data_IF_049306754737
#
_entry.id   IF_049306754737
#
_cell.length_a   1.000
_cell.length_b   1.000
_cell.length_c   1.000
_cell.angle_alpha   90.00
_cell.angle_beta   90.00
_cell.angle_gamma   90.00
#
_symmetry.space_group_name_H-M   'P 1'
#
loop_
_entity.id
_entity.type
_entity.pdbx_description
1 polymer ?
#
# COMPACT_ATOMS: atom_id res chain seq x y z
N UNK A 1 11.29 15.53 8.71
CA UNK A 1 12.06 14.85 7.50
C UNK A 1 13.34 14.48 8.78
N UNK A 2 12.61 12.68 8.61
CA UNK A 2 14.05 11.72 9.29
C UNK A 2 15.01 11.03 8.52
N UNK A 3 16.07 11.47 8.23
CA UNK A 3 16.77 11.57 6.93
C UNK A 3 16.89 10.32 7.17
N UNK A 4 17.53 9.45 5.72
CA UNK A 4 18.46 8.63 5.58
C UNK A 4 19.55 7.69 6.41
N UNK A 5 19.10 8.16 7.81
CA UNK A 5 20.72 7.94 8.19
C UNK A 5 20.72 6.94 9.41
N UNK A 6 19.72 6.59 9.43
CA UNK A 6 18.57 5.21 10.08
C UNK A 6 18.19 3.48 9.31
N UNK A 7 19.51 3.47 8.05
CA UNK A 7 18.91 2.26 7.64
C UNK A 7 19.99 1.36 8.60
N UNK A 8 19.71 0.39 8.63
CA UNK A 8 20.54 -0.69 9.49
C UNK A 8 22.18 -0.80 8.89
N UNK A 9 23.29 -0.72 9.52
CA UNK A 9 24.48 -1.38 8.82
C UNK A 9 24.16 -3.10 8.22
N UNK A 10 23.26 -3.48 8.71
CA UNK A 10 23.31 -4.91 8.02
C UNK A 10 22.34 -4.94 7.17
N UNK A 11 22.69 -6.20 6.27
CA UNK A 11 21.97 -5.97 4.66
C UNK A 11 20.87 -6.60 5.15
N UNK A 12 19.62 -6.32 3.93
CA UNK A 12 18.76 -7.04 4.27
C UNK A 12 18.34 -8.76 3.80
N UNK A 13 17.90 -9.17 4.50
CA UNK A 13 17.81 -10.58 3.94
C UNK A 13 17.26 -11.02 2.86
N UNK A 14 15.87 -10.22 2.31
CA UNK A 14 15.70 -10.30 1.41
C UNK A 14 14.63 -8.44 0.68
N UNK A 15 14.93 -8.50 -0.61
CA UNK A 15 14.28 -7.15 -1.44
C UNK A 15 13.60 -7.32 -2.01
N UNK A 16 12.32 -6.73 -1.75
CA UNK A 16 11.47 -6.91 -3.17
C UNK A 16 10.70 -5.58 -2.93
N UNK A 17 11.12 -5.20 -4.85
CA UNK A 17 11.35 -4.08 -5.45
C UNK A 17 10.18 -4.35 -6.27
N UNK A 18 9.65 -2.96 -6.49
CA UNK A 18 8.37 -2.47 -7.32
C UNK A 18 8.87 -3.21 -8.82
N UNK A 19 7.25 -3.51 -9.11
CA UNK A 19 7.74 -4.84 -10.60
C UNK A 19 7.61 -3.59 -11.65
N UNK A 20 6.75 -2.74 -11.90
CA UNK A 20 6.13 -1.67 -12.31
C UNK A 20 6.61 -0.71 -12.26
N UNK A 21 7.20 0.46 -12.92
CA UNK A 21 7.37 1.73 -12.64
C UNK A 21 6.36 2.84 -13.22
N UNK A 22 5.53 2.19 -13.78
CA UNK A 22 3.84 2.54 -14.27
C UNK A 22 2.87 2.11 -13.09
N UNK A 23 2.49 1.12 -11.93
CA UNK A 23 1.80 1.34 -11.29
C UNK A 23 1.03 2.60 -10.57
N UNK A 24 -0.21 2.66 -11.11
CA UNK A 24 -0.79 3.84 -10.56
C UNK A 24 -0.91 4.87 -11.75
N UNK A 25 -0.15 4.64 -12.59
CA UNK A 25 -0.63 5.36 -14.16
C UNK A 25 -2.49 5.26 -14.55
N UNK A 26 -2.90 3.86 -14.51
CA UNK A 26 -3.90 3.60 -15.10
C UNK A 26 -5.25 4.38 -13.89
N UNK A 27 -4.63 4.30 -12.06
CA UNK A 27 -5.75 4.61 -11.34
C UNK A 27 -5.37 5.98 -11.18
N UNK A 28 -4.70 6.97 -11.35
CA UNK A 28 -4.29 8.51 -11.81
C UNK A 28 -5.29 8.56 -13.06
N UNK A 29 -4.94 8.42 -14.16
CA UNK A 29 -6.25 8.65 -15.26
C UNK A 29 -7.43 8.42 -14.87
N UNK A 30 -7.96 7.03 -14.01
CA UNK A 30 -9.62 7.02 -13.66
C UNK A 30 -9.55 8.08 -13.02
N UNK A 31 -9.21 8.58 -11.60
CA UNK A 31 -9.31 9.59 -11.03
C UNK A 31 -9.45 10.96 -11.96
N UNK A 32 -8.83 11.22 -12.98
CA UNK A 32 -8.65 12.10 -13.83
C UNK A 32 -10.21 11.92 -14.26
N UNK A 33 -10.42 11.10 -15.32
CA UNK A 33 -11.93 10.87 -15.85
C UNK A 33 -12.87 10.97 -14.92
N UNK A 34 -13.00 10.27 -13.67
CA UNK A 34 -13.93 10.45 -12.53
C UNK A 34 -14.35 11.59 -12.25
N UNK A 35 -13.09 12.20 -11.74
CA UNK A 35 -13.46 14.21 -11.78
C UNK A 35 -14.05 14.97 -12.88
N UNK A 36 -13.61 14.13 -14.15
CA UNK A 36 -14.13 15.03 -15.46
C UNK A 36 -15.19 14.70 -15.50
N UNK A 37 -15.71 13.25 -16.05
CA UNK A 37 -17.09 13.14 -16.08
C UNK A 37 -18.21 14.09 -14.61
N UNK A 38 -17.67 13.79 -13.25
CA UNK A 38 -18.07 14.51 -12.74
C UNK A 38 -18.58 15.99 -12.97
N UNK A 39 -17.49 16.65 -13.24
CA UNK A 39 -17.44 17.96 -14.11
C UNK A 39 -18.67 18.27 -14.92
N UNK A 40 -18.84 17.41 -16.34
CA UNK A 40 -19.81 17.45 -17.05
C UNK A 40 -21.07 17.19 -16.19
N UNK A 41 -21.11 16.17 -15.59
CA UNK A 41 -22.37 15.80 -14.61
C UNK A 41 -22.89 17.34 -14.20
N UNK A 42 -22.00 18.08 -13.63
CA UNK A 42 -22.14 18.59 -12.23
C UNK A 42 -22.91 20.04 -13.57
N UNK A 43 -22.50 20.35 -14.61
CA UNK A 43 -23.45 21.44 -15.24
C UNK A 43 -25.32 21.16 -15.52
N UNK A 44 -25.86 19.73 -15.54
CA UNK A 44 -26.85 19.48 -15.72
C UNK A 44 -27.50 19.25 -14.13
N UNK A 45 -26.91 18.36 -13.63
CA UNK A 45 -27.39 17.69 -12.45
C UNK A 45 -26.18 18.31 -11.07
N UNK A 46 -25.90 18.96 -10.55
CA UNK A 46 -25.03 19.28 -9.71
C UNK A 46 -24.83 18.65 -8.65
N UNK A 47 -25.91 17.75 -8.01
CA UNK A 47 -25.91 16.87 -6.69
C UNK A 47 -24.95 15.74 -7.26
N UNK A 48 -25.45 14.92 -7.93
CA UNK A 48 -24.65 13.77 -8.04
C UNK A 48 -22.88 14.31 -9.14
N UNK A 49 -23.46 15.23 -9.51
CA UNK A 49 -21.87 16.02 -10.19
C UNK A 49 -20.57 15.95 -9.33
N UNK A 50 -21.05 16.82 -7.95
CA UNK A 50 -20.60 17.14 -7.22
C UNK A 50 -19.68 15.95 -6.27
N UNK A 51 -20.73 14.87 -6.29
CA UNK A 51 -20.27 13.57 -5.82
C UNK A 51 -19.08 12.96 -6.52
N UNK A 52 -19.36 12.81 -7.68
CA UNK A 52 -18.43 12.18 -8.60
C UNK A 52 -16.55 12.90 -8.47
N UNK A 53 -16.89 14.03 -8.54
CA UNK A 53 -15.49 15.36 -8.51
C UNK A 53 -14.95 15.00 -7.19
N UNK A 54 -15.63 14.76 -5.77
CA UNK A 54 -14.93 14.18 -4.98
C UNK A 54 -14.73 12.94 -4.35
N UNK A 55 -15.51 11.97 -5.19
CA UNK A 55 -14.88 10.71 -5.30
C UNK A 55 -13.86 10.44 -6.32
N UNK A 56 -13.48 11.69 -7.50
CA UNK A 56 -12.19 11.53 -8.12
C UNK A 56 -10.90 12.01 -7.55
N UNK A 57 -11.67 13.03 -6.90
CA UNK A 57 -10.05 13.49 -5.75
C UNK A 57 -9.82 12.33 -4.83
N UNK A 58 -10.62 11.64 -4.52
CA UNK A 58 -10.15 10.76 -3.52
C UNK A 58 -9.79 9.75 -3.60
N UNK A 59 -9.80 9.27 -5.36
CA UNK A 59 -9.01 8.18 -5.75
C UNK A 59 -7.75 8.51 -5.85
N UNK A 60 -7.67 9.94 -6.67
CA UNK A 60 -6.25 10.39 -6.87
C UNK A 60 -5.19 10.49 -5.88
N UNK A 61 -5.89 10.91 -4.16
CA UNK A 61 -4.84 10.93 -3.66
C UNK A 61 -5.01 9.11 -3.02
N UNK A 62 -5.59 8.54 -3.07
CA UNK A 62 -5.51 6.93 -2.61
C UNK A 62 -3.98 6.73 -3.27
N UNK A 63 -4.73 7.00 -5.33
CA UNK A 63 -3.55 6.47 -6.18
C UNK A 63 -2.13 7.55 -5.92
N UNK A 64 -1.98 8.39 -5.14
CA UNK A 64 -0.65 8.96 -4.82
C UNK A 64 -0.01 8.37 -3.91
N UNK A 65 -0.59 7.96 -2.84
CA UNK A 65 -0.39 7.29 -1.67
C UNK A 65 0.22 5.51 -2.13
N UNK A 66 -0.53 4.85 -2.93
CA UNK A 66 0.14 3.45 -3.42
C UNK A 66 0.96 3.82 -4.30
N UNK A 67 1.19 4.90 -5.36
CA UNK A 67 2.75 5.23 -5.91
C UNK A 67 3.63 5.56 -5.13
N UNK A 68 3.50 5.06 -3.81
CA UNK A 68 5.00 6.30 -3.05
C UNK A 68 5.92 4.82 -2.60
N UNK A 69 5.09 3.57 -2.77
CA UNK A 69 5.81 2.42 -2.18
C UNK A 69 7.75 2.39 -3.00
N UNK A 70 8.05 2.44 -3.23
CA UNK A 70 9.34 1.92 -3.59
C UNK A 70 10.12 0.23 -3.35
N UNK A 71 10.52 0.17 -2.47
CA UNK A 71 10.71 -1.17 -1.83
C UNK A 71 10.35 -1.24 -0.69
N UNK A 72 10.14 -2.76 -0.13
CA UNK A 72 10.23 -3.69 0.88
C UNK A 72 11.39 -4.39 1.19
N UNK A 73 11.92 -4.00 2.62
CA UNK A 73 13.19 -4.42 3.07
C UNK A 73 12.96 -5.73 4.13
N UNK A 74 13.26 -6.66 3.92
CA UNK A 74 12.77 -7.73 5.10
C UNK A 74 14.77 -7.92 5.65
N UNK A 75 14.28 -7.47 6.85
CA UNK A 75 15.90 -7.67 8.13
C UNK A 75 15.04 -9.00 9.12
N UNK A 76 16.33 -9.44 9.82
CA UNK A 76 16.34 -10.60 10.92
C UNK A 76 15.12 -9.94 11.81
N UNK A 77 14.97 -9.19 12.24
CA UNK A 77 14.04 -8.69 13.62
C UNK A 77 12.91 -7.58 13.01
N UNK A 78 12.56 -6.80 12.03
CA UNK A 78 12.08 -5.63 11.38
C UNK A 78 11.79 -6.62 9.64
N UNK A 79 10.57 -5.44 9.20
CA UNK A 79 10.53 -5.32 7.91
C UNK A 79 10.69 -3.86 7.67
N UNK A 80 11.10 -3.28 6.38
CA UNK A 80 11.06 -1.55 5.95
C UNK A 80 10.50 -1.23 5.13
N UNK A 81 9.59 -0.69 4.99
CA UNK A 81 8.83 -0.29 4.37
C UNK A 81 9.47 1.60 4.07
N UNK A 82 10.37 1.22 2.63
CA UNK A 82 10.39 2.54 1.63
C UNK A 82 9.82 3.19 1.25
N UNK A 83 8.98 4.58 0.81
CA UNK A 83 7.94 5.27 0.22
C UNK A 83 8.86 6.57 -0.17
N UNK A 84 8.31 7.26 -1.32
CA UNK A 84 9.24 8.58 -1.64
C UNK A 84 8.89 9.63 -0.29
N UNK A 85 8.05 9.64 0.38
CA UNK A 85 8.06 10.77 2.03
C UNK A 85 8.58 10.11 2.96
N UNK A 86 9.48 8.74 3.21
CA UNK A 86 10.24 8.61 3.82
C UNK A 86 10.22 7.01 4.16
N UNK A 87 10.90 6.46 5.53
CA UNK A 87 11.35 5.58 5.42
C UNK A 87 10.39 4.59 6.92
N UNK A 88 9.81 3.81 6.71
CA UNK A 88 9.17 3.03 7.96
C UNK A 88 9.72 1.36 8.53
N UNK A 89 9.54 1.51 9.72
CA UNK A 89 9.96 -0.05 10.28
C UNK A 89 8.94 -0.05 11.38
N UNK A 90 8.81 -1.74 10.73
CA UNK A 90 7.68 -2.39 11.64
C UNK A 90 8.54 -3.58 12.24
N UNK A 91 8.59 -4.09 13.50
CA UNK A 91 9.28 -5.12 14.15
C UNK A 91 8.31 -6.16 14.02
N UNK A 92 8.53 -7.30 13.88
CA UNK A 92 8.22 -9.09 13.95
C UNK A 92 7.17 -9.25 14.74
N UNK A 93 7.48 -8.88 15.94
CA UNK A 93 7.20 -8.85 17.48
C UNK A 93 6.02 -8.10 17.60
N UNK A 94 5.43 -6.70 16.81
CA UNK A 94 4.40 -5.67 16.62
C UNK A 94 3.58 -6.30 15.85
N UNK A 95 3.43 -7.30 15.04
CA UNK A 95 2.50 -8.30 14.18
C UNK A 95 1.69 -8.80 14.91
N UNK A 96 0.84 -8.93 14.80
CA UNK A 96 -0.37 -9.54 15.27
C UNK A 96 -0.64 -10.79 14.35
N UNK A 97 -1.03 -10.29 12.63
CA UNK A 97 -1.53 -11.28 11.97
C UNK A 97 -1.36 -10.59 10.51
N UNK A 98 -1.19 -11.29 9.44
CA UNK A 98 -1.44 -11.31 8.23
C UNK A 98 -2.38 -11.29 7.11
N UNK A 99 -2.83 -10.66 6.29
CA UNK A 99 -3.87 -11.60 5.15
C UNK A 99 -4.54 -10.27 4.25
N UNK A 100 -5.62 -11.23 3.18
CA UNK A 100 -5.95 -10.12 2.10
C UNK A 100 -7.35 -9.77 2.65
N UNK A 101 -7.54 -8.91 1.81
CA UNK A 101 -8.95 -7.85 1.86
C UNK A 101 -8.80 -8.08 0.58
N UNK A 102 -10.29 -8.68 0.34
CA UNK A 102 -10.94 -8.06 -1.45
C UNK A 102 -11.53 -6.89 -1.28
N UNK A 103 -11.08 -6.24 -2.10
CA UNK A 103 -11.70 -4.45 -2.17
C UNK A 103 -12.54 -5.18 -3.62
N UNK A 104 -13.74 -4.94 -3.46
CA UNK A 104 -14.40 -5.44 -4.52
C UNK A 104 -14.12 -6.58 -5.23
N UNK A 105 -14.65 -6.32 -7.00
CA UNK A 105 -14.44 -7.67 -7.75
C UNK A 105 -13.26 -8.06 -7.97
N UNK A 106 -12.15 -7.11 -8.10
CA UNK A 106 -11.35 -6.90 -9.20
C UNK A 106 -9.68 -7.00 -8.39
N UNK A 107 -10.02 -6.30 -6.76
CA UNK A 107 -8.41 -5.70 -6.18
C UNK A 107 -8.23 -6.57 -4.72
N UNK A 108 -7.44 -7.18 -4.32
CA UNK A 108 -7.10 -7.91 -3.55
C UNK A 108 -5.66 -6.67 -2.45
N UNK A 109 -6.35 -6.52 -1.22
CA UNK A 109 -5.29 -5.69 -0.17
C UNK A 109 -4.56 -6.16 0.64
N UNK A 110 -3.33 -7.00 0.51
CA UNK A 110 -2.56 -7.18 1.61
C UNK A 110 -2.47 -6.42 3.08
N UNK A 111 -3.10 -6.84 4.05
CA UNK A 111 -3.11 -6.04 5.14
C UNK A 111 -2.35 -6.63 6.34
N UNK A 112 -0.97 -6.03 6.98
CA UNK A 112 -0.52 -6.44 8.62
C UNK A 112 -1.28 -5.63 9.43
N UNK A 113 -1.60 -6.69 10.44
CA UNK A 113 -2.31 -6.02 11.56
C UNK A 113 -1.43 -6.26 12.84
N UNK A 114 -1.30 -4.17 13.20
CA UNK A 114 -0.19 -4.14 14.36
C UNK A 114 -0.56 -4.24 15.79
N UNK A 115 -0.38 -4.68 17.22
CA UNK A 115 -0.72 -4.70 18.47
C UNK A 115 -1.18 -3.28 18.59
N UNK A 116 -0.41 -2.00 18.35
CA UNK A 116 -0.40 -0.85 18.65
C UNK A 116 -0.65 -0.31 17.27
N UNK A 117 -1.91 0.02 16.59
CA UNK A 117 -2.02 0.92 15.33
C UNK A 117 -1.90 1.76 15.32
N UNK A 118 -1.13 2.69 14.82
CA UNK A 118 -1.06 4.43 14.71
C UNK A 118 -2.22 4.74 13.11
N UNK A 119 -2.10 6.15 12.98
CA UNK A 119 -2.86 6.34 11.70
C UNK A 119 -1.93 6.17 10.89
N UNK A 120 -0.49 6.44 10.69
CA UNK A 120 0.33 5.98 9.80
C UNK A 120 0.88 5.02 10.02
N UNK A 121 0.77 4.09 10.42
CA UNK A 121 0.94 2.63 10.63
C UNK A 121 -0.01 1.72 9.81
N UNK A 122 -1.28 2.30 10.39
CA UNK A 122 -2.75 1.94 9.53
C UNK A 122 -2.57 1.95 8.04
N UNK A 123 -1.93 2.84 7.59
CA UNK A 123 -1.57 3.05 6.12
C UNK A 123 -0.48 2.32 5.25
N UNK A 124 0.51 2.24 6.26
CA UNK A 124 1.68 1.66 6.10
C UNK A 124 2.04 0.10 5.57
N UNK A 125 0.89 -0.62 6.68
CA UNK A 125 0.79 -2.21 6.53
C UNK A 125 -0.59 -2.57 5.36
N UNK A 126 -1.06 -1.38 4.61
CA UNK A 126 -1.80 -1.86 3.40
C UNK A 126 -1.05 -1.72 2.15
N UNK A 127 -0.69 -2.93 1.83
CA UNK A 127 0.35 -3.27 0.68
C UNK A 127 -1.06 -3.40 -1.00
N UNK A 128 -1.33 -2.72 -2.08
CA UNK A 128 -1.83 -3.44 -2.57
C UNK A 128 -1.16 -4.71 -3.55
N UNK A 129 -1.05 -5.71 -3.60
CA UNK A 129 -0.57 -6.81 -4.39
C UNK A 129 0.19 -6.30 -5.81
N UNK A 130 -0.73 -5.44 -6.47
CA UNK A 130 0.02 -5.03 -8.01
C UNK A 130 1.37 -5.04 -8.28
N UNK A 131 1.73 -3.92 -7.50
CA UNK A 131 3.12 -3.69 -7.75
C UNK A 131 4.45 -3.90 -7.91
N UNK A 132 4.66 -5.23 -7.00
CA UNK A 132 5.22 -6.35 -6.86
C UNK A 132 5.01 -7.50 -7.91
N UNK A 133 6.37 -8.18 -8.04
CA UNK A 133 6.60 -9.24 -8.81
C UNK A 133 5.82 -10.28 -8.34
N UNK A 134 5.21 -11.28 -8.57
CA UNK A 134 4.92 -12.56 -8.23
C UNK A 134 5.43 -13.60 -7.32
N UNK A 135 6.46 -13.66 -7.74
CA UNK A 135 7.74 -14.32 -7.35
C UNK A 135 8.18 -13.83 -5.51
N UNK A 136 8.33 -12.43 -5.90
CA UNK A 136 8.84 -11.84 -4.77
C UNK A 136 7.67 -11.39 -3.32
N UNK A 137 6.70 -11.51 -3.94
CA UNK A 137 5.56 -11.35 -3.11
C UNK A 137 5.17 -12.78 -2.38
N UNK A 138 5.70 -13.81 -2.88
CA UNK A 138 5.37 -15.31 -2.29
C UNK A 138 6.34 -15.35 -1.26
N UNK A 139 8.18 -15.19 -1.46
CA UNK A 139 8.84 -15.22 -0.85
C UNK A 139 8.66 -14.65 0.74
N UNK A 140 8.02 -12.72 0.33
CA UNK A 140 7.54 -12.01 1.51
C UNK A 140 6.68 -12.75 2.55
N UNK A 141 5.68 -13.45 1.45
CA UNK A 141 4.73 -13.99 2.97
C UNK A 141 5.38 -15.73 3.22
N UNK A 142 6.00 -16.00 2.74
CA UNK A 142 7.03 -17.29 3.18
C UNK A 142 7.84 -16.80 4.24
N UNK A 143 8.47 -15.37 4.12
CA UNK A 143 9.35 -14.94 5.57
C UNK A 143 8.85 -14.59 6.68
N UNK A 144 7.44 -14.22 6.18
CA UNK A 144 6.56 -13.88 7.58
C UNK A 144 5.53 -15.06 8.26
N UNK A 145 5.77 -16.27 7.37
CA UNK A 145 5.55 -17.33 7.83
C UNK A 145 6.45 -18.12 8.53
N UNK A 146 7.32 -18.41 8.17
CA UNK A 146 8.49 -18.23 9.28
C UNK A 146 9.03 -17.80 10.30
N UNK A 147 8.58 -16.48 10.37
CA UNK A 147 8.66 -15.70 11.79
C UNK A 147 7.28 -16.07 12.64
N UNK A 148 6.65 -16.89 12.00
CA UNK A 148 5.24 -17.45 12.91
C UNK A 148 4.95 -16.20 13.22
N UNK A 149 4.41 -15.77 11.75
CA UNK A 149 2.97 -14.94 11.84
C UNK A 149 1.81 -15.54 11.31
N UNK A 150 0.76 -15.15 11.96
CA UNK A 150 -0.42 -15.97 11.80
C UNK A 150 -0.86 -15.83 10.34
N UNK A 151 -1.08 -16.58 9.02
CA UNK A 151 -2.03 -15.96 8.49
C UNK A 151 -3.39 -16.25 8.69
N UNK A 152 -4.46 -15.08 8.06
CA UNK A 152 -5.81 -14.79 8.61
C UNK A 152 -6.76 -14.12 7.35
N UNK A 153 -7.58 -14.93 6.91
CA UNK A 153 -8.56 -14.37 6.47
C UNK A 153 -9.56 -13.27 6.75
N UNK A 154 -9.33 -12.27 6.49
CA UNK A 154 -9.40 -11.03 6.78
C UNK A 154 -11.04 -10.45 5.82
N UNK A 155 -11.42 -10.65 6.47
CA UNK A 155 -13.06 -10.73 5.35
C UNK A 155 -13.26 -8.93 4.80
#
# INVERSE_FOLDING_TARGET
MEKLKDLPCEAPIFVMKKAYKFSGVGTKGLACFVFFMGYVLYTNHPTPGLIFMIGGIFVFFISLYDGTIKQVLLYDDKIIFERNFGIYSVRYDEIIRYGNIKIGAFSTMFVIDLKKPTLKSYFISRLSNMPFANGDFKNFLTTLEQKGIKKCQIF
#
